data_IF_446792926182
#
_entry.id   IF_446792926182
#
_cell.length_a   1.000
_cell.length_b   1.000
_cell.length_c   1.000
_cell.angle_alpha   90.00
_cell.angle_beta   90.00
_cell.angle_gamma   90.00
#
_symmetry.space_group_name_H-M   'P 1'
#
loop_
_entity.id
_entity.type
_entity.pdbx_description
1 polymer ?
#
# COMPACT_ATOMS: atom_id res chain seq x y z
N UNK A 1 -8.86 -21.65 -9.83
CA UNK A 1 -7.67 -21.18 -8.98
C UNK A 1 -8.40 -19.53 -8.57
N UNK A 2 -8.07 -19.21 -7.66
CA UNK A 2 -9.02 -17.89 -6.76
C UNK A 2 -7.78 -16.61 -7.27
N UNK A 3 -7.89 -15.63 -8.08
CA UNK A 3 -7.07 -14.64 -8.86
C UNK A 3 -8.04 -13.68 -7.96
N UNK A 4 -7.29 -13.86 -6.36
CA UNK A 4 -8.14 -13.43 -5.23
C UNK A 4 -6.69 -13.26 -4.35
N UNK A 5 -5.65 -12.03 -4.09
CA UNK A 5 -4.85 -11.72 -3.01
C UNK A 5 -5.83 -11.28 -2.13
N UNK A 6 -5.14 -12.03 -0.62
CA UNK A 6 -5.39 -11.77 0.67
C UNK A 6 -4.47 -10.78 1.23
N UNK A 7 -5.41 -9.61 1.56
CA UNK A 7 -4.13 -8.24 2.33
C UNK A 7 -3.40 -9.10 3.56
N UNK A 8 -4.35 -9.51 4.04
CA UNK A 8 -3.40 -9.77 5.66
C UNK A 8 -2.54 -10.96 5.31
N UNK A 9 -2.25 -12.13 4.16
CA UNK A 9 -1.19 -12.55 3.90
C UNK A 9 -0.30 -11.57 3.17
N UNK A 10 -0.15 -10.79 2.71
CA UNK A 10 0.65 -9.82 2.42
C UNK A 10 1.59 -8.92 3.54
N UNK A 11 0.45 -8.65 4.58
CA UNK A 11 0.85 -8.03 5.20
C UNK A 11 1.61 -9.06 6.28
N UNK A 12 1.24 -10.20 6.51
CA UNK A 12 2.12 -11.41 7.21
C UNK A 12 3.25 -11.08 6.69
N UNK A 13 3.81 -11.21 5.29
CA UNK A 13 5.29 -11.12 4.55
C UNK A 13 5.98 -9.74 4.46
N UNK A 14 4.88 -8.58 4.96
CA UNK A 14 5.71 -7.47 4.99
C UNK A 14 6.40 -7.26 6.51
N UNK A 15 5.43 -7.47 7.25
CA UNK A 15 5.52 -7.95 8.68
C UNK A 15 7.20 -8.31 8.82
N UNK A 16 7.24 -9.79 8.14
CA UNK A 16 8.22 -10.70 8.67
C UNK A 16 9.72 -9.53 7.68
N UNK A 17 9.44 -9.09 6.58
CA UNK A 17 10.36 -8.19 6.07
C UNK A 17 11.07 -7.30 6.65
N UNK A 18 9.74 -6.22 7.07
CA UNK A 18 10.19 -5.35 8.22
C UNK A 18 11.19 -6.19 9.20
N UNK A 19 10.94 -6.90 10.00
CA UNK A 19 11.89 -7.47 10.78
C UNK A 19 13.43 -8.03 10.53
N UNK A 20 13.35 -8.19 9.15
CA UNK A 20 14.93 -8.55 8.58
C UNK A 20 15.08 -7.00 8.41
N UNK A 21 14.59 -6.23 7.93
CA UNK A 21 15.35 -4.88 8.16
C UNK A 21 15.84 -4.18 9.29
N UNK A 22 15.04 -4.42 10.36
CA UNK A 22 15.19 -4.04 11.89
C UNK A 22 17.03 -4.73 12.03
N UNK A 23 16.94 -6.11 12.14
CA UNK A 23 17.82 -6.98 12.54
C UNK A 23 18.96 -6.51 11.14
N UNK A 24 19.19 -6.15 10.26
CA UNK A 24 20.17 -5.54 9.46
C UNK A 24 20.46 -4.12 9.59
N UNK A 25 19.90 -3.51 10.07
CA UNK A 25 19.54 -2.09 10.69
C UNK A 25 20.58 -2.26 12.07
N UNK A 26 20.51 -2.79 12.54
CA UNK A 26 21.00 -3.32 14.18
C UNK A 26 22.53 -4.21 13.97
N UNK A 27 22.61 -4.90 13.02
CA UNK A 27 23.95 -5.46 12.43
C UNK A 27 24.60 -4.39 11.83
N UNK A 28 24.10 -3.52 11.00
CA UNK A 28 24.92 -2.59 10.52
C UNK A 28 25.57 -1.59 11.36
N UNK A 29 24.70 -1.11 12.74
CA UNK A 29 25.00 -0.48 13.38
C UNK A 29 26.25 -0.73 14.14
N UNK A 30 25.99 -2.02 14.48
CA UNK A 30 27.49 -3.12 15.22
C UNK A 30 28.74 -2.97 14.53
N UNK A 31 28.59 -3.08 13.00
CA UNK A 31 29.35 -3.09 12.20
C UNK A 31 29.97 -1.62 12.01
N UNK A 32 29.50 -0.35 12.12
CA UNK A 32 29.67 0.52 11.69
C UNK A 32 29.38 1.20 10.56
N UNK A 33 28.17 0.12 9.78
CA UNK A 33 28.21 0.28 8.16
C UNK A 33 27.34 2.09 8.01
N UNK A 34 27.89 2.33 7.47
CA UNK A 34 27.06 3.74 7.12
C UNK A 34 26.61 3.87 5.40
N UNK A 35 25.11 3.69 5.51
CA UNK A 35 24.35 3.75 3.85
C UNK A 35 24.05 5.34 3.61
N UNK A 36 23.99 5.03 2.48
CA UNK A 36 23.45 6.55 2.17
C UNK A 36 21.73 6.99 2.30
N UNK A 37 21.28 5.36 2.69
CA UNK A 37 19.36 4.88 2.94
C UNK A 37 19.71 5.01 4.26
N UNK A 38 18.95 5.11 5.40
CA UNK A 38 18.27 4.47 6.52
C UNK A 38 17.38 2.99 6.65
N UNK A 39 18.15 2.19 6.68
CA UNK A 39 17.96 0.71 6.23
C UNK A 39 16.53 0.73 7.74
N UNK A 40 16.88 1.38 8.95
CA UNK A 40 15.31 1.33 10.10
C UNK A 40 14.39 2.13 9.71
N UNK A 41 14.79 3.65 8.88
CA UNK A 41 13.48 4.30 8.33
C UNK A 41 13.06 3.27 7.48
N UNK A 42 13.40 2.55 6.57
CA UNK A 42 12.63 1.67 5.66
C UNK A 42 11.99 0.42 6.50
N UNK A 43 12.80 0.13 7.31
CA UNK A 43 11.47 -1.09 8.52
C UNK A 43 10.36 -0.71 8.55
N UNK A 44 10.39 0.76 9.42
CA UNK A 44 9.24 1.42 9.62
C UNK A 44 8.39 1.63 9.04
N UNK A 45 8.81 2.00 7.68
CA UNK A 45 7.86 2.16 6.68
C UNK A 45 7.61 0.86 5.84
N UNK A 46 7.95 -0.09 6.02
CA UNK A 46 7.44 -1.28 5.59
C UNK A 46 6.45 -2.04 6.62
N UNK A 47 7.16 -1.53 8.19
CA UNK A 47 5.51 -1.99 8.81
C UNK A 47 4.60 -1.15 8.93
N UNK A 48 4.74 0.40 8.85
CA UNK A 48 3.54 0.87 8.72
C UNK A 48 2.57 0.23 7.48
N UNK A 49 3.22 -0.32 6.23
CA UNK A 49 2.44 -0.85 5.27
C UNK A 49 1.41 -1.91 5.86
N UNK A 50 2.25 -2.72 6.56
CA UNK A 50 1.98 -4.08 6.87
C UNK A 50 0.52 -3.73 7.99
N UNK A 51 0.67 -2.75 8.49
CA UNK A 51 -0.43 -2.12 9.53
C UNK A 51 -1.32 -1.97 8.95
N UNK A 52 -1.47 -1.05 7.78
CA UNK A 52 -2.30 -0.51 6.90
C UNK A 52 -3.12 -1.35 6.42
N UNK A 53 -2.38 -3.10 5.57
CA UNK A 53 -3.14 -3.54 5.00
C UNK A 53 -3.50 -4.64 6.04
N UNK A 54 -3.14 -5.35 7.17
CA UNK A 54 -4.25 -5.53 8.24
C UNK A 54 -5.43 -4.98 8.66
N UNK A 55 -5.06 -3.88 8.64
CA UNK A 55 -6.47 -3.12 8.91
C UNK A 55 -7.53 -3.25 8.16
N UNK A 56 -7.21 -3.14 6.47
CA UNK A 56 -8.00 -3.14 5.38
C UNK A 56 -8.87 -4.59 5.29
N UNK A 57 -8.11 -5.42 5.52
CA UNK A 57 -8.78 -6.83 5.57
C UNK A 57 -9.29 -7.18 3.99
N UNK A 58 -8.91 -6.77 2.98
CA UNK A 58 -9.40 -6.76 1.46
C UNK A 58 -8.66 -7.62 1.14
N UNK A 59 -9.73 -8.46 0.06
CA UNK A 59 -9.14 -9.10 -1.07
C UNK A 59 -9.09 -8.63 -2.55
N UNK A 60 -8.23 -8.72 -2.77
CA UNK A 60 -8.06 -7.91 -4.23
C UNK A 60 -7.45 -8.58 -5.54
N UNK A 61 -8.81 -8.60 -6.09
CA UNK A 61 -9.12 -9.51 -7.59
C UNK A 61 -7.75 -8.84 -8.56
N UNK A 62 -7.21 -9.78 -8.94
CA UNK A 62 -6.26 -10.16 -10.05
C UNK A 62 -6.71 -9.95 -11.08
N UNK A 63 -7.01 -9.32 -11.81
CA UNK A 63 -7.42 -8.97 -13.16
C UNK A 63 -6.17 -9.27 -13.77
N UNK A 64 -6.23 -9.51 -14.75
CA UNK A 64 -4.86 -9.70 -15.73
C UNK A 64 -4.63 -8.54 -16.85
N UNK A 65 -3.94 -7.92 -16.61
CA UNK A 65 -3.00 -6.37 -17.65
C UNK A 65 -3.53 -6.92 -18.90
N UNK A 66 -4.87 -6.56 -19.46
CA UNK A 66 -5.83 -6.01 -20.46
C UNK A 66 -7.40 -6.48 -20.44
N UNK A 67 -7.66 -6.61 -19.22
CA UNK A 67 -8.83 -6.76 -19.15
C UNK A 67 -9.80 -5.67 -18.28
N UNK A 68 -9.00 -4.58 -18.09
CA UNK A 68 -10.08 -3.17 -17.14
C UNK A 68 -10.82 -2.89 -18.00
N UNK A 69 -11.95 -3.27 -17.94
CA UNK A 69 -13.66 -2.70 -17.87
C UNK A 69 -13.61 -1.25 -17.87
N UNK A 70 -14.57 -0.47 -18.31
CA UNK A 70 -14.33 0.50 -18.05
C UNK A 70 -14.66 1.49 -16.83
N UNK A 71 -14.36 2.41 -16.25
CA UNK A 71 -14.44 3.25 -15.60
C UNK A 71 -15.68 4.08 -15.60
N UNK A 72 -16.85 3.67 -15.75
CA UNK A 72 -18.29 4.39 -15.51
C UNK A 72 -17.52 6.02 -15.49
N UNK A 73 -18.14 6.72 -16.52
CA UNK A 73 -18.29 8.27 -16.29
C UNK A 73 -19.14 8.39 -14.96
N UNK A 74 -19.00 8.80 -14.03
CA UNK A 74 -19.40 9.72 -12.99
C UNK A 74 -20.31 10.70 -13.75
N UNK A 75 -21.75 10.38 -14.23
CA UNK A 75 -22.29 11.53 -14.59
C UNK A 75 -22.57 12.37 -13.12
N UNK A 76 -21.65 13.34 -13.11
CA UNK A 76 -22.14 14.56 -12.30
C UNK A 76 -23.85 15.19 -12.50
N UNK A 77 -24.89 14.66 -11.85
CA UNK A 77 -26.34 15.13 -11.54
C UNK A 77 -25.76 16.74 -10.95
N UNK A 78 -25.60 18.08 -11.94
CA UNK A 78 -25.49 19.15 -11.20
C UNK A 78 -26.60 19.39 -11.33
N UNK A 79 -27.32 19.78 -9.24
CA UNK A 79 -28.42 20.42 -9.28
C UNK A 79 -28.54 22.22 -9.70
N UNK A 80 -29.72 22.55 -9.92
CA UNK A 80 -29.75 24.21 -10.19
C UNK A 80 -29.59 25.08 -9.69
N UNK A 81 -29.86 26.10 -10.05
CA UNK A 81 -30.37 27.51 -10.01
C UNK A 81 -29.16 28.43 -9.76
N UNK A 82 -28.75 29.67 -9.79
CA UNK A 82 -29.71 30.63 -10.13
C UNK A 82 -29.35 31.96 -11.28
N UNK A 83 -30.46 32.73 -11.53
CA UNK A 83 -30.30 34.04 -12.21
C UNK A 83 -29.31 34.89 -12.68
N UNK A 84 -28.97 35.54 -13.58
CA UNK A 84 -28.46 36.87 -13.08
C UNK A 84 -28.68 37.56 -14.78
N UNK A 85 -29.61 38.65 -14.10
CA UNK A 85 -30.02 40.03 -14.92
C UNK A 85 -29.13 40.76 -15.84
N UNK A 86 -29.29 40.77 -16.90
CA UNK A 86 -28.89 42.81 -17.72
C UNK A 86 -29.74 42.60 -19.04
#
# INVERSE_FOLDING_TARGET
MSNQINTRQIAEHLTTLASLLEAEAIRMNTLGIVTKRSVALEARAVRALATRLWDADMHIALVAPGEAEPHETVSAEMPGKLALVQ
#
